data_IF_210543026173
#
_entry.id   IF_210543026173
#
_cell.length_a   1.000
_cell.length_b   1.000
_cell.length_c   1.000
_cell.angle_alpha   90.00
_cell.angle_beta   90.00
_cell.angle_gamma   90.00
#
_symmetry.space_group_name_H-M   'P 1'
#
loop_
_entity.id
_entity.type
_entity.pdbx_description
1 polymer ?
#
# COMPACT_ATOMS: atom_id res chain seq x y z
N UNK A 1 5.35 -19.21 -6.30
CA UNK A 1 5.15 -17.61 -6.51
C UNK A 1 3.95 -17.14 -5.97
N UNK A 2 3.78 -16.35 -4.90
CA UNK A 2 2.08 -15.78 -4.34
C UNK A 2 1.89 -14.22 -5.41
N UNK A 3 0.95 -14.25 -5.63
CA UNK A 3 0.53 -12.95 -6.18
C UNK A 3 0.71 -11.85 -5.39
N UNK A 4 1.44 -10.75 -5.68
CA UNK A 4 1.37 -9.06 -4.90
C UNK A 4 1.09 -8.26 -5.94
N UNK A 5 0.56 -7.17 -5.14
CA UNK A 5 0.08 -6.02 -5.66
C UNK A 5 1.42 -4.70 -5.12
N UNK A 6 1.72 -4.03 -6.18
CA UNK A 6 2.33 -2.76 -6.18
C UNK A 6 1.53 -1.55 -6.15
N UNK A 7 1.84 -0.84 -4.84
CA UNK A 7 1.52 0.51 -4.57
C UNK A 7 2.20 1.32 -4.56
N UNK A 8 2.77 1.94 -5.38
CA UNK A 8 2.93 2.95 -5.90
C UNK A 8 2.48 4.48 -5.26
N UNK A 9 3.30 5.45 -4.67
CA UNK A 9 2.52 6.07 -4.03
C UNK A 9 3.23 7.36 -4.38
N UNK A 10 2.53 8.71 -4.61
CA UNK A 10 2.75 9.97 -4.74
C UNK A 10 3.88 10.48 -4.08
N UNK A 11 5.50 10.75 -4.65
CA UNK A 11 5.92 11.19 -4.68
C UNK A 11 6.14 12.86 -4.80
N UNK A 12 4.86 13.36 -3.90
CA UNK A 12 4.66 14.90 -4.03
C UNK A 12 6.11 15.18 -3.37
N UNK A 13 6.36 16.17 -3.94
CA UNK A 13 8.20 16.57 -3.52
C UNK A 13 8.44 17.32 -2.21
N UNK A 14 8.13 16.08 -1.36
CA UNK A 14 8.55 16.59 0.11
C UNK A 14 9.76 16.40 0.51
N UNK A 15 10.41 17.79 0.90
CA UNK A 15 11.80 18.01 1.11
C UNK A 15 12.17 17.35 2.06
N UNK A 16 13.08 16.81 2.00
CA UNK A 16 13.84 15.40 2.54
C UNK A 16 12.62 14.91 4.14
N UNK A 17 12.07 15.52 5.19
CA UNK A 17 12.39 14.99 6.31
C UNK A 17 10.23 14.59 6.03
N UNK A 18 9.63 15.15 5.79
CA UNK A 18 8.36 15.19 5.06
C UNK A 18 8.36 13.67 5.06
N UNK A 19 9.24 12.93 3.23
CA UNK A 19 8.85 11.98 2.85
C UNK A 19 8.50 10.46 4.19
N UNK A 20 9.49 10.54 4.85
CA UNK A 20 9.52 9.82 5.95
C UNK A 20 8.20 9.50 6.51
N UNK A 21 7.88 10.65 7.40
CA UNK A 21 6.49 11.09 8.20
C UNK A 21 5.48 10.49 7.52
N UNK A 22 5.20 10.87 5.89
CA UNK A 22 4.12 10.40 4.76
C UNK A 22 4.45 9.09 4.60
N UNK A 23 5.06 8.51 4.31
CA UNK A 23 5.70 7.03 3.91
C UNK A 23 4.60 5.81 5.17
N UNK A 24 5.17 6.50 6.38
CA UNK A 24 4.79 6.00 7.70
C UNK A 24 3.54 6.21 8.01
N UNK A 25 2.79 7.58 7.71
CA UNK A 25 1.27 7.07 7.80
C UNK A 25 0.72 6.71 6.88
N UNK A 26 0.61 6.83 5.50
CA UNK A 26 -0.06 6.03 4.17
C UNK A 26 0.46 4.45 4.32
N UNK A 27 1.30 4.00 4.95
CA UNK A 27 1.50 2.42 5.33
C UNK A 27 0.57 2.55 6.35
N UNK A 28 0.72 3.19 7.37
CA UNK A 28 -0.05 3.07 8.23
C UNK A 28 -2.17 2.55 8.09
N UNK A 29 -2.56 3.76 6.46
CA UNK A 29 -3.63 3.81 6.49
C UNK A 29 -4.15 2.95 5.28
N UNK A 30 -2.48 2.41 4.99
CA UNK A 30 -2.62 1.20 3.75
C UNK A 30 -3.17 0.33 4.50
N UNK A 31 -2.40 -0.10 5.76
CA UNK A 31 -2.66 -1.23 6.30
C UNK A 31 -4.19 -1.34 7.51
N UNK A 32 -4.45 -0.24 8.32
CA UNK A 32 -5.89 -0.33 8.08
C UNK A 32 -6.82 -0.59 7.37
N UNK A 33 -6.52 0.00 5.92
CA UNK A 33 -8.15 -0.23 4.89
C UNK A 33 -7.89 -1.31 4.36
N UNK A 34 -6.48 -2.41 3.93
CA UNK A 34 -6.73 -3.50 4.25
C UNK A 34 -7.35 -4.24 5.42
N UNK A 35 -7.42 -3.88 6.61
CA UNK A 35 -7.64 -4.72 7.63
C UNK A 35 -8.85 -5.82 7.53
N UNK A 36 -8.75 -6.59 7.71
CA UNK A 36 -9.76 -7.92 7.14
C UNK A 36 -9.75 -8.55 6.05
N UNK A 37 -9.03 -7.80 4.73
CA UNK A 37 -8.71 -8.85 3.59
C UNK A 37 -7.30 -9.30 3.56
N UNK A 38 -6.35 -8.64 3.87
CA UNK A 38 -5.11 -9.21 4.12
C UNK A 38 -3.80 -8.92 5.57
N UNK A 39 -3.25 -9.54 5.87
CA UNK A 39 -2.20 -9.88 7.19
C UNK A 39 -1.59 -8.12 7.22
N UNK A 40 -1.51 -7.47 8.30
CA UNK A 40 -0.76 -6.30 7.71
C UNK A 40 1.22 -6.89 7.99
N UNK A 41 1.53 -7.60 8.16
CA UNK A 41 3.01 -8.45 8.64
C UNK A 41 3.01 -8.91 6.36
N UNK A 42 2.02 -8.96 5.55
CA UNK A 42 1.57 -8.92 3.92
C UNK A 42 2.47 -7.88 3.45
N UNK A 43 2.24 -6.90 4.14
CA UNK A 43 2.22 -5.62 3.45
C UNK A 43 3.51 -4.26 4.10
N UNK A 44 4.43 -4.51 3.25
CA UNK A 44 6.14 -4.10 3.39
C UNK A 44 6.03 -2.85 2.37
N UNK A 45 7.21 -2.21 2.16
CA UNK A 45 8.05 -1.72 1.27
C UNK A 45 8.51 0.29 1.55
N UNK A 46 8.39 0.46 1.10
CA UNK A 46 8.83 1.88 1.49
C UNK A 46 9.45 2.49 0.25
N UNK A 47 10.42 4.06 0.23
CA UNK A 47 11.34 4.27 -0.74
C UNK A 47 10.48 4.95 -2.29
N UNK A 48 8.97 4.97 -1.87
CA UNK A 48 8.45 5.03 -3.44
C UNK A 48 7.26 4.12 -3.60
N UNK A 49 7.94 3.01 -2.90
CA UNK A 49 6.19 1.61 -2.98
C UNK A 49 6.03 0.80 -1.80
N UNK A 50 4.87 0.21 -1.91
CA UNK A 50 5.00 -0.91 -1.15
C UNK A 50 3.89 -2.55 -1.44
N UNK A 51 4.61 -3.03 -1.26
CA UNK A 51 4.26 -4.49 -1.82
C UNK A 51 2.94 -5.38 -0.64
N UNK A 52 1.92 -5.27 -1.42
CA UNK A 52 1.02 -6.31 -1.18
C UNK A 52 0.60 -7.61 -1.33
N UNK A 53 1.17 -8.76 -0.72
CA UNK A 53 1.43 -9.54 -0.91
C UNK A 53 0.17 -10.28 -0.60
N UNK A 54 -0.59 -11.19 -1.49
CA UNK A 54 -2.00 -11.55 -1.32
C UNK A 54 -1.83 -13.28 -1.32
N UNK A 55 -2.80 -13.66 -0.43
CA UNK A 55 -3.04 -15.18 0.05
C UNK A 55 -3.74 -15.90 -1.29
N UNK A 56 -3.30 -17.00 -1.28
CA UNK A 56 -4.77 -17.78 -2.45
C UNK A 56 -6.10 -17.86 -2.50
N UNK A 57 -6.50 -17.30 -0.90
CA UNK A 57 -7.39 -16.80 -1.38
C UNK A 57 -8.51 -15.77 -1.31
N UNK A 58 -7.57 -14.51 -1.19
CA UNK A 58 -7.40 -13.09 -1.12
C UNK A 58 -7.87 -12.74 -2.40
N UNK A 59 -9.20 -11.90 -3.13
CA UNK A 59 -9.66 -11.39 -4.26
C UNK A 59 -8.38 -10.14 -4.44
N UNK A 60 -7.54 -10.15 -5.35
CA UNK A 60 -6.89 -8.93 -5.94
C UNK A 60 -7.88 -7.73 -5.95
N UNK A 61 -8.69 -7.78 -6.68
CA UNK A 61 -10.22 -6.78 -7.32
C UNK A 61 -10.56 -6.04 -5.33
N UNK A 62 -10.69 -6.96 -4.51
CA UNK A 62 -11.33 -6.37 -3.52
C UNK A 62 -9.62 -5.30 -3.12
N UNK A 63 -8.85 -5.70 -2.62
CA UNK A 63 -8.02 -5.13 -2.23
C UNK A 63 -7.47 -3.71 -3.40
N UNK A 64 -7.42 -3.91 -4.41
CA UNK A 64 -7.22 -2.99 -5.75
C UNK A 64 -8.22 -1.46 -5.34
N UNK A 65 -9.57 -1.90 -5.02
CA UNK A 65 -10.57 -1.39 -4.85
C UNK A 65 -10.53 -0.55 -3.55
N UNK A 66 -10.61 -1.28 -2.60
CA UNK A 66 -9.79 -0.54 -1.29
C UNK A 66 -9.01 0.47 -0.91
N UNK A 67 -7.63 -0.47 -1.80
CA UNK A 67 -6.37 1.13 -2.12
C UNK A 67 -6.84 2.55 -3.06
N UNK A 68 -7.42 2.17 -4.15
CA UNK A 68 -8.73 3.08 -4.76
C UNK A 68 -8.95 4.16 -4.33
N UNK A 69 -9.39 4.17 -2.69
CA UNK A 69 -9.88 5.05 -2.29
C UNK A 69 -9.28 5.96 -1.19
N UNK A 70 -8.03 5.24 -0.81
CA UNK A 70 -6.64 6.31 -0.39
C UNK A 70 -6.35 6.95 -1.15
N UNK A 71 -6.04 8.67 -0.17
CA UNK A 71 -5.09 9.69 -0.96
C UNK A 71 -4.03 9.17 -0.37
N UNK A 72 -2.75 9.87 -1.65
CA UNK A 72 -1.60 9.19 -1.83
C UNK A 72 -0.85 8.25 -2.52
N UNK A 73 -1.95 7.20 -3.21
CA UNK A 73 -1.70 6.54 -3.93
C UNK A 73 -1.96 6.98 -5.29
N UNK A 74 -0.48 6.34 -6.10
CA UNK A 74 -0.68 7.23 -7.30
C UNK A 74 -0.64 6.07 -8.16
N UNK A 75 -0.78 4.85 -7.70
CA UNK A 75 -0.99 3.82 -9.39
C UNK A 75 -0.86 2.24 -8.28
N UNK A 76 -1.41 1.30 -9.04
CA UNK A 76 -1.73 0.27 -8.44
C UNK A 76 -1.72 -0.76 -9.55
N UNK A 77 -0.44 -1.81 -9.31
CA UNK A 77 -0.41 -2.86 -10.31
C UNK A 77 0.33 -4.46 -10.04
#
# INVERSE_FOLDING_TARGET
>A
MQPAIVVHHHEITLKGENRRLFERQLMKNVRNSLSGLVPASSIHGGYGRFIVELGADEAASRVEARLGTLFGISNIC
#
